data_IF_672836445586
#
_entry.id   IF_672836445586
#
_cell.length_a   1.000
_cell.length_b   1.000
_cell.length_c   1.000
_cell.angle_alpha   90.00
_cell.angle_beta   90.00
_cell.angle_gamma   90.00
#
_symmetry.space_group_name_H-M   'P 1'
#
loop_
_entity.id
_entity.type
_entity.pdbx_description
1 polymer ?
#
# COMPACT_ATOMS: atom_id res chain seq x y z
N UNK A 1 32.60 -15.26 29.84
CA UNK A 1 32.09 -14.37 28.80
C UNK A 1 34.05 -13.59 28.39
N UNK A 2 34.05 -13.17 26.99
CA UNK A 2 34.87 -12.96 27.19
C UNK A 2 35.04 -11.10 26.80
N UNK A 3 35.76 -10.55 28.07
CA UNK A 3 35.67 -8.94 28.04
C UNK A 3 37.18 -7.85 27.40
N UNK A 4 37.00 -7.50 26.56
CA UNK A 4 38.10 -6.49 25.99
C UNK A 4 38.97 -5.75 26.88
N UNK A 5 39.98 -5.58 26.57
CA UNK A 5 40.94 -4.55 27.52
C UNK A 5 40.95 -3.33 26.90
N UNK A 6 41.38 -2.26 28.31
CA UNK A 6 41.41 -1.38 27.24
C UNK A 6 42.51 -0.90 26.27
N UNK A 7 43.55 -1.78 26.02
CA UNK A 7 44.15 -1.64 25.32
C UNK A 7 43.90 -2.13 23.34
N UNK A 8 42.51 -2.97 23.53
CA UNK A 8 42.18 -3.85 22.59
C UNK A 8 41.25 -2.03 22.14
N UNK A 9 40.06 -1.83 23.02
CA UNK A 9 39.15 -0.53 22.78
C UNK A 9 39.64 0.48 22.39
N UNK A 10 41.48 0.86 22.77
CA UNK A 10 42.20 1.85 22.14
C UNK A 10 42.41 1.46 20.62
N UNK A 11 42.81 0.17 20.25
CA UNK A 11 42.93 0.05 18.91
C UNK A 11 41.98 0.13 17.83
N UNK A 12 40.54 -0.65 18.73
CA UNK A 12 39.55 -0.18 17.57
C UNK A 12 39.32 1.57 17.80
N UNK A 13 39.04 2.25 18.40
CA UNK A 13 39.17 3.74 18.15
C UNK A 13 39.92 3.67 16.87
N UNK A 14 41.01 3.85 17.09
CA UNK A 14 41.79 3.89 16.13
C UNK A 14 42.17 3.21 14.84
N UNK A 15 40.82 2.21 14.79
CA UNK A 15 40.24 1.92 13.62
C UNK A 15 41.06 0.45 12.88
N UNK A 16 42.23 0.13 13.85
CA UNK A 16 43.30 -1.01 13.68
C UNK A 16 42.83 -2.33 13.17
N UNK A 17 41.74 -2.76 13.52
CA UNK A 17 41.45 -3.77 13.05
C UNK A 17 40.20 -3.87 11.77
N UNK A 18 40.03 -5.23 11.50
CA UNK A 18 39.36 -5.44 10.42
C UNK A 18 37.69 -4.85 10.61
N UNK A 19 36.63 -4.68 9.65
CA UNK A 19 35.56 -4.44 10.01
C UNK A 19 34.74 -5.48 10.76
N UNK A 20 35.08 -6.83 10.34
CA UNK A 20 34.24 -8.15 10.96
C UNK A 20 34.22 -8.15 12.24
N UNK A 21 35.76 -7.58 12.35
CA UNK A 21 36.04 -7.47 14.41
C UNK A 21 35.71 -6.60 14.87
N UNK A 22 35.66 -5.35 14.16
CA UNK A 22 35.23 -3.70 14.72
C UNK A 22 33.32 -4.46 15.15
N UNK A 23 32.74 -4.86 14.31
CA UNK A 23 31.55 -5.35 14.58
C UNK A 23 31.10 -5.92 15.79
N UNK A 24 32.01 -7.15 15.89
CA UNK A 24 31.95 -8.05 16.69
C UNK A 24 31.94 -7.63 18.14
N UNK A 25 33.31 -6.37 18.21
CA UNK A 25 33.47 -5.56 19.50
C UNK A 25 32.02 -4.27 19.56
N UNK A 26 31.68 -4.11 18.96
CA UNK A 26 30.55 -3.09 18.88
C UNK A 26 29.32 -3.76 19.40
N UNK A 27 29.05 -5.13 18.66
CA UNK A 27 28.03 -6.15 19.34
C UNK A 27 27.60 -6.39 21.08
N UNK A 28 29.32 -6.87 21.35
CA UNK A 28 29.72 -6.37 22.51
C UNK A 28 29.25 -5.38 23.48
N UNK A 29 29.56 -4.27 23.16
CA UNK A 29 29.06 -2.99 23.95
C UNK A 29 27.58 -3.01 24.58
N UNK A 30 26.67 -2.98 23.22
CA UNK A 30 25.06 -3.21 23.55
C UNK A 30 25.18 -4.35 24.66
N UNK A 31 25.82 -5.29 25.12
CA UNK A 31 25.64 -6.53 26.00
C UNK A 31 26.28 -6.73 26.92
N UNK A 32 27.33 -5.72 27.33
CA UNK A 32 28.13 -5.64 28.36
C UNK A 32 28.73 -4.39 28.74
N UNK A 33 27.83 -4.26 30.48
CA UNK A 33 28.12 -2.90 30.92
C UNK A 33 29.52 -2.17 31.36
N UNK A 34 30.57 -3.84 31.64
CA UNK A 34 31.94 -3.77 31.67
C UNK A 34 33.10 -2.90 30.97
N UNK A 35 32.80 -3.24 29.48
CA UNK A 35 33.21 -3.07 28.22
C UNK A 35 32.78 -1.75 28.11
N UNK A 36 31.76 -1.31 28.11
CA UNK A 36 30.85 0.15 28.02
C UNK A 36 31.71 1.14 28.86
N UNK A 37 32.14 0.79 30.29
CA UNK A 37 32.47 1.61 31.29
C UNK A 37 34.05 1.59 30.62
N UNK A 38 34.49 1.09 30.14
CA UNK A 38 36.01 0.78 29.64
C UNK A 38 36.51 1.42 28.37
N UNK A 39 34.98 1.38 27.85
CA UNK A 39 35.34 2.30 26.05
C UNK A 39 34.74 3.78 26.67
N UNK A 40 33.97 4.22 27.51
CA UNK A 40 33.44 5.68 27.69
C UNK A 40 35.24 6.21 28.56
N UNK A 41 35.33 5.58 29.24
CA UNK A 41 36.69 5.87 30.04
C UNK A 41 37.74 6.43 29.49
N UNK A 42 37.59 6.15 27.40
CA UNK A 42 38.49 6.20 26.60
C UNK A 42 38.61 7.88 26.00
N UNK A 43 37.48 8.30 26.36
CA UNK A 43 37.06 9.52 26.27
C UNK A 43 37.28 11.05 26.72
N UNK A 44 38.76 11.06 25.74
CA UNK A 44 39.64 12.60 26.52
C UNK A 44 38.63 14.09 26.49
N UNK A 45 39.10 14.38 27.39
CA UNK A 45 38.01 15.65 27.61
C UNK A 45 38.31 17.02 26.01
N UNK A 46 39.44 16.58 25.72
CA UNK A 46 39.92 17.38 23.79
C UNK A 46 39.28 16.81 23.24
N UNK A 47 38.78 15.26 23.11
CA UNK A 47 37.78 15.35 22.30
C UNK A 47 36.28 15.74 22.45
N UNK A 48 35.82 15.46 23.87
CA UNK A 48 34.56 16.62 24.19
C UNK A 48 34.58 18.11 23.43
N UNK A 49 35.69 18.58 23.95
CA UNK A 49 35.89 19.89 23.67
C UNK A 49 36.26 20.04 21.82
N UNK A 50 36.23 19.03 21.39
CA UNK A 50 36.18 18.94 19.89
C UNK A 50 34.70 18.86 19.28
N UNK A 51 34.23 18.05 19.56
CA UNK A 51 32.88 17.94 19.42
C UNK A 51 31.81 18.98 19.43
N UNK A 52 32.09 19.58 21.04
CA UNK A 52 31.58 20.88 21.07
C UNK A 52 31.78 21.93 20.26
N UNK A 53 33.11 22.08 19.36
CA UNK A 53 33.11 23.32 18.22
C UNK A 53 32.64 22.44 17.02
N UNK A 54 32.46 21.25 16.63
CA UNK A 54 31.32 20.65 15.48
C UNK A 54 30.06 20.70 15.58
N UNK A 55 30.08 20.78 16.61
CA UNK A 55 28.18 20.87 16.79
C UNK A 55 27.82 22.06 16.77
N UNK A 56 26.85 22.48 15.87
CA UNK A 56 26.05 24.03 15.84
C UNK A 56 25.59 24.07 16.92
N UNK A 57 25.27 25.48 17.85
CA UNK A 57 24.90 25.48 19.32
C UNK A 57 23.07 24.74 19.06
N UNK A 58 22.52 24.92 17.92
CA UNK A 58 21.25 24.84 17.62
C UNK A 58 21.15 23.29 17.26
N UNK A 59 22.16 22.84 17.13
CA UNK A 59 21.79 21.18 16.51
C UNK A 59 21.08 20.20 17.45
N UNK A 60 20.71 20.21 18.70
CA UNK A 60 19.73 19.47 19.60
C UNK A 60 18.06 20.01 18.76
N UNK A 61 18.18 21.50 18.83
CA UNK A 61 16.97 21.96 18.24
C UNK A 61 16.46 21.54 17.01
N UNK A 62 17.65 21.26 16.06
CA UNK A 62 17.24 21.01 14.60
C UNK A 62 17.03 19.52 14.57
N UNK A 63 18.16 18.69 15.15
CA UNK A 63 17.70 17.50 15.46
C UNK A 63 15.98 16.69 15.80
N UNK A 64 15.82 17.49 16.84
CA UNK A 64 14.60 17.58 17.33
C UNK A 64 13.38 17.57 16.24
N UNK A 65 13.66 18.68 16.03
CA UNK A 65 12.35 19.11 15.17
C UNK A 65 12.80 18.54 13.82
N UNK A 66 13.56 17.55 13.02
CA UNK A 66 13.55 17.34 12.28
C UNK A 66 13.12 15.72 12.20
N UNK A 67 13.23 15.20 14.04
CA UNK A 67 12.71 13.92 13.90
C UNK A 67 10.69 14.16 14.19
N UNK A 68 10.40 15.28 14.44
CA UNK A 68 8.97 15.57 14.67
C UNK A 68 8.57 16.19 13.57
N UNK A 69 9.03 17.14 12.08
CA UNK A 69 8.61 17.26 10.89
C UNK A 69 8.32 15.54 10.46
N UNK A 70 9.24 14.63 10.80
CA UNK A 70 9.23 13.01 10.21
C UNK A 70 7.62 12.26 10.45
N UNK A 71 7.85 12.60 12.25
CA UNK A 71 6.58 11.91 12.89
C UNK A 71 5.24 12.65 12.71
N UNK A 72 5.23 13.87 12.23
CA UNK A 72 4.18 14.73 11.91
C UNK A 72 4.42 14.87 10.36
N UNK A 73 5.05 14.21 9.33
CA UNK A 73 5.14 13.80 8.17
C UNK A 73 3.71 13.67 7.37
N UNK A 74 2.93 13.64 7.60
CA UNK A 74 1.32 14.08 6.81
C UNK A 74 1.69 15.37 5.66
N UNK A 75 2.47 15.08 4.91
CA UNK A 75 2.40 15.98 3.77
C UNK A 75 1.29 17.20 4.05
N UNK A 76 2.27 18.39 3.79
CA UNK A 76 1.79 19.65 3.27
C UNK A 76 1.32 19.25 1.67
N UNK A 77 0.38 18.62 1.83
CA UNK A 77 -0.42 18.20 0.48
C UNK A 77 -1.25 19.09 0.35
N UNK A 78 -0.40 20.66 -0.14
CA UNK A 78 -1.51 21.44 -0.81
C UNK A 78 -2.80 21.10 -1.42
N UNK A 79 -3.70 22.03 -0.83
CA UNK A 79 -4.94 21.49 -0.85
C UNK A 79 -5.43 21.74 -2.29
N UNK A 80 -5.21 20.96 -3.22
CA UNK A 80 -5.26 20.78 -4.44
C UNK A 80 -6.58 20.58 -4.93
N UNK A 81 -7.22 21.63 -5.27
CA UNK A 81 -8.60 21.45 -6.10
C UNK A 81 -9.94 20.05 -6.31
N UNK A 82 -9.67 19.23 -4.91
CA UNK A 82 -10.75 18.31 -5.26
C UNK A 82 -12.24 18.98 -4.89
N UNK A 83 -12.64 19.85 -4.17
CA UNK A 83 -13.97 20.90 -4.24
C UNK A 83 -14.37 20.85 -5.88
N UNK A 84 -13.49 21.37 -6.80
CA UNK A 84 -14.24 21.32 -8.10
C UNK A 84 -14.93 20.46 -9.03
N UNK A 85 -14.50 18.86 -8.94
CA UNK A 85 -14.58 17.71 -9.33
C UNK A 85 -15.83 17.11 -8.81
N UNK A 86 -15.76 17.02 -7.37
CA UNK A 86 -17.57 17.03 -6.44
C UNK A 86 -18.42 17.66 -7.01
N UNK A 87 -18.56 18.74 -6.97
CA UNK A 87 -19.15 19.78 -7.95
C UNK A 87 -19.93 19.18 -8.89
N UNK A 88 -19.20 19.32 -9.88
CA UNK A 88 -19.68 18.50 -11.55
C UNK A 88 -19.91 17.23 -11.27
N UNK A 89 -19.61 16.59 -10.68
CA UNK A 89 -20.23 14.79 -10.51
C UNK A 89 -21.78 14.65 -9.47
N UNK A 90 -21.73 15.95 -8.33
CA UNK A 90 -22.77 16.02 -7.81
C UNK A 90 -24.12 16.94 -8.81
N UNK A 91 -24.31 17.53 -9.82
CA UNK A 91 -24.77 18.43 -10.62
C UNK A 91 -24.78 17.35 -11.76
N UNK A 92 -24.43 16.36 -12.34
CA UNK A 92 -24.77 14.95 -13.08
C UNK A 92 -25.71 14.40 -12.43
N UNK A 93 -25.63 13.63 -11.21
CA UNK A 93 -26.44 13.15 -10.28
C UNK A 93 -27.80 13.88 -10.24
N UNK A 94 -27.47 15.02 -9.94
CA UNK A 94 -28.98 15.67 -9.28
C UNK A 94 -29.99 15.39 -11.03
N UNK A 95 -28.97 16.36 -12.06
CA UNK A 95 -29.65 16.21 -12.99
C UNK A 95 -30.23 14.77 -13.26
N UNK A 96 -29.50 13.52 -13.40
CA UNK A 96 -30.43 12.49 -13.32
C UNK A 96 -31.62 11.95 -12.82
N UNK A 97 -30.85 12.03 -11.47
CA UNK A 97 -32.31 11.59 -10.28
C UNK A 97 -33.68 12.88 -10.45
N UNK A 98 -33.59 14.04 -11.28
CA UNK A 98 -34.73 14.78 -11.23
C UNK A 98 -35.26 14.42 -12.67
N UNK A 99 -34.51 13.80 -13.91
CA UNK A 99 -35.53 13.18 -15.10
C UNK A 99 -35.85 11.78 -14.53
N UNK A 100 -35.02 11.36 -13.51
CA UNK A 100 -35.97 9.75 -13.30
C UNK A 100 -37.21 10.14 -12.67
N UNK A 101 -37.26 11.44 -11.55
CA UNK A 101 -38.33 11.74 -10.86
C UNK A 101 -39.28 12.45 -11.97
N UNK A 102 -38.88 12.94 -12.49
CA UNK A 102 -40.13 13.35 -13.83
C UNK A 102 -41.10 12.42 -14.08
N UNK A 103 -39.88 11.34 -15.02
CA UNK A 103 -40.69 9.93 -14.94
C UNK A 103 -41.74 9.33 -14.57
N UNK A 104 -40.84 9.12 -13.15
CA UNK A 104 -42.13 8.35 -12.25
C UNK A 104 -42.65 9.02 -12.02
N UNK A 105 -42.92 10.14 -11.76
CA UNK A 105 -44.01 11.19 -11.33
C UNK A 105 -45.09 11.49 -12.52
N UNK A 106 -44.90 11.30 -13.49
CA UNK A 106 -45.24 11.98 -14.48
C UNK A 106 -46.17 10.86 -15.25
N UNK A 107 -46.20 9.23 -14.95
CA UNK A 107 -46.58 8.18 -15.00
C UNK A 107 -45.87 7.42 -16.49
N UNK A 108 -45.10 8.08 -17.17
CA UNK A 108 -44.43 7.64 -18.41
C UNK A 108 -44.25 6.44 -18.42
N UNK A 109 -44.08 5.67 -17.50
CA UNK A 109 -43.86 3.94 -17.25
C UNK A 109 -45.27 3.33 -17.35
N UNK A 110 -45.59 3.61 -16.68
CA UNK A 110 -47.68 3.18 -17.01
C UNK A 110 -47.74 3.51 -19.03
N UNK A 111 -47.82 3.88 -18.97
CA UNK A 111 -48.15 4.02 -20.77
C UNK A 111 -47.05 2.83 -21.47
N UNK A 112 -45.74 2.67 -21.13
CA UNK A 112 -45.15 1.91 -21.63
C UNK A 112 -45.75 0.31 -20.98
N UNK A 113 -46.22 0.08 -20.00
CA UNK A 113 -46.72 -1.11 -19.54
C UNK A 113 -48.24 -1.51 -20.14
N UNK A 114 -48.62 -0.74 -20.66
CA UNK A 114 -50.11 -0.37 -21.46
C UNK A 114 -49.78 -0.59 -22.56
N UNK A 115 -48.54 -0.37 -23.24
CA UNK A 115 -48.02 -0.55 -24.36
C UNK A 115 -47.49 -2.15 -24.99
N UNK A 116 -46.88 -3.17 -23.85
CA UNK A 116 -46.60 -4.04 -23.36
C UNK A 116 -47.48 -5.02 -24.17
N UNK A 117 -48.68 -5.06 -24.06
CA UNK A 117 -49.36 -6.23 -24.61
C UNK A 117 -49.61 -5.90 -26.42
N UNK A 118 -49.61 -4.62 -27.16
CA UNK A 118 -49.39 -5.05 -28.40
C UNK A 118 -48.25 -4.98 -28.64
N UNK A 119 -47.43 -4.63 -28.35
CA UNK A 119 -46.35 -4.77 -28.80
C UNK A 119 -45.81 -6.50 -28.56
N UNK A 120 -46.16 -7.07 -27.40
CA UNK A 120 -46.05 -8.29 -27.39
C UNK A 120 -46.84 -9.38 -28.67
N UNK A 121 -48.39 -8.88 -28.94
CA UNK A 121 -48.77 -9.46 -30.10
C UNK A 121 -48.30 -8.91 -31.50
N UNK A 122 -47.37 -7.69 -31.44
CA UNK A 122 -46.11 -7.59 -33.01
C UNK A 122 -45.25 -8.85 -32.88
N UNK A 123 -45.13 -9.05 -31.54
CA UNK A 123 -43.73 -10.02 -31.37
C UNK A 123 -43.64 -11.18 -31.60
N UNK A 124 -44.95 -12.06 -31.36
CA UNK A 124 -45.05 -13.07 -31.44
C UNK A 124 -45.23 -13.74 -33.15
N UNK A 125 -45.54 -13.06 -33.99
CA UNK A 125 -45.35 -13.17 -35.35
C UNK A 125 -44.46 -13.42 -35.91
N UNK A 126 -43.19 -12.80 -35.47
CA UNK A 126 -41.84 -12.78 -36.23
C UNK A 126 -40.43 -13.40 -35.44
N UNK A 127 -40.07 -14.65 -36.12
CA UNK A 127 -39.12 -15.24 -36.39
C UNK A 127 -38.66 -16.53 -35.52
N UNK A 128 -39.01 -17.77 -36.10
CA UNK A 128 -38.07 -18.67 -36.05
C UNK A 128 -37.10 -18.49 -36.57
N UNK A 129 -35.86 -18.37 -36.53
CA UNK A 129 -34.42 -18.15 -36.98
C UNK A 129 -33.22 -18.60 -36.44
N UNK A 130 -33.05 -19.76 -36.77
CA UNK A 130 -31.71 -20.55 -36.57
C UNK A 130 -30.40 -19.42 -36.31
N UNK A 131 -30.00 -18.82 -34.97
CA UNK A 131 -29.15 -18.48 -34.57
C UNK A 131 -28.22 -20.13 -34.24
N UNK A 132 -26.86 -20.23 -34.51
CA UNK A 132 -25.75 -21.42 -33.82
C UNK A 132 -25.42 -20.48 -32.18
N UNK A 133 -26.24 -20.87 -31.56
CA UNK A 133 -25.56 -20.69 -30.26
C UNK A 133 -24.08 -21.05 -29.38
N UNK A 134 -23.34 -20.15 -30.00
CA UNK A 134 -22.00 -20.13 -29.54
C UNK A 134 -21.67 -20.05 -27.79
N UNK A 135 -22.77 -19.62 -27.47
CA UNK A 135 -22.80 -19.81 -25.43
C UNK A 135 -23.05 -20.91 -25.61
N UNK A 136 -23.70 -21.80 -25.59
CA UNK A 136 -23.96 -23.32 -25.32
C UNK A 136 -22.98 -23.95 -25.92
N UNK A 137 -22.46 -23.71 -27.08
CA UNK A 137 -21.40 -25.29 -28.05
C UNK A 137 -19.97 -24.43 -27.04
N UNK A 138 -19.75 -23.10 -26.29
CA UNK A 138 -18.59 -23.09 -25.34
C UNK A 138 -18.48 -23.11 -24.28
N UNK A 139 -20.18 -23.62 -23.20
CA UNK A 139 -20.36 -24.32 -22.08
C UNK A 139 -20.18 -25.60 -22.39
N UNK A 140 -20.68 -26.56 -23.11
CA UNK A 140 -20.49 -28.01 -23.46
C UNK A 140 -18.92 -28.32 -23.57
N UNK A 141 -17.82 -27.20 -24.50
CA UNK A 141 -16.91 -27.56 -24.79
C UNK A 141 -15.69 -27.60 -23.22
N UNK A 142 -16.10 -26.65 -22.38
CA UNK A 142 -15.76 -26.65 -21.13
C UNK A 142 -15.83 -27.77 -19.96
N UNK A 143 -17.25 -28.10 -20.29
CA UNK A 143 -17.76 -28.97 -19.23
C UNK A 143 -17.26 -30.24 -19.91
N UNK A 144 -16.94 -30.55 -21.01
CA UNK A 144 -15.76 -31.93 -21.98
C UNK A 144 -15.21 -31.84 -21.41
N UNK A 145 -14.28 -30.71 -21.79
CA UNK A 145 -12.83 -30.44 -21.22
C UNK A 145 -12.35 -31.00 -19.74
N UNK A 146 -13.31 -30.52 -18.55
CA UNK A 146 -13.22 -30.92 -17.09
C UNK A 146 -13.48 -32.39 -17.12
N UNK A 147 -14.45 -32.68 -17.89
CA UNK A 147 -14.79 -34.37 -17.50
C UNK A 147 -13.82 -35.09 -17.55
N UNK A 148 -12.92 -34.79 -19.24
CA UNK A 148 -11.44 -35.80 -19.04
C UNK A 148 -10.58 -35.48 -18.42
N UNK A 149 -10.27 -34.20 -18.13
CA UNK A 149 -9.20 -34.03 -16.95
C UNK A 149 -9.38 -34.81 -15.95
N UNK A 150 -10.60 -34.79 -15.29
CA UNK A 150 -10.85 -35.49 -14.04
C UNK A 150 -11.10 -36.55 -14.33
N UNK A 151 -11.47 -37.56 -15.42
CA UNK A 151 -11.17 -39.20 -15.70
C UNK A 151 -9.55 -39.66 -15.58
N UNK A 152 -8.80 -38.39 -16.30
CA UNK A 152 -7.37 -37.95 -16.54
C UNK A 152 -6.36 -38.34 -14.95
N UNK A 153 -7.27 -37.72 -13.98
CA UNK A 153 -6.58 -37.75 -12.92
C UNK A 153 -6.97 -38.86 -11.92
N UNK A 154 -8.09 -39.73 -12.43
CA UNK A 154 -7.75 -40.66 -11.69
C UNK A 154 -7.23 -41.97 -12.07
N UNK A 155 -6.50 -42.04 -13.36
CA UNK A 155 -5.76 -43.07 -14.01
C UNK A 155 -4.47 -42.81 -13.39
N UNK A 156 -3.95 -42.20 -12.70
CA UNK A 156 -2.93 -41.74 -12.22
C UNK A 156 -2.77 -42.66 -10.47
N UNK A 157 -3.38 -43.47 -10.07
CA UNK A 157 -3.06 -43.70 -9.05
C UNK A 157 -3.12 -45.71 -8.69
#
# INVERSE_FOLDING_TARGET
MKHYDYLEWFFYKEKVFSEEKNREMEEHLYKCEKCMDIFLSLIDEKEVTNSEKMISKNFTENVVNNVRSLKYGVQKKKKKKYRSEFRTMFGYYVAAAAVAIILTFGGFYGELVDMLPQVANFTVERKQSNLPNVIFNLSEKIAGRTSDFIKNFQILK
#
